data_IF_205560717604
#
_entry.id   IF_205560717604
#
_cell.length_a   1.000
_cell.length_b   1.000
_cell.length_c   1.000
_cell.angle_alpha   90.00
_cell.angle_beta   90.00
_cell.angle_gamma   90.00
#
_symmetry.space_group_name_H-M   'P 1'
#
loop_
_entity.id
_entity.type
_entity.pdbx_description
1 polymer ?
#
# COMPACT_ATOMS: atom_id res chain seq x y z
N UNK A 1 9.17 -9.64 24.51
CA UNK A 1 9.08 -9.09 23.25
C UNK A 1 9.70 -10.61 22.34
N UNK A 2 9.21 -10.75 21.73
CA UNK A 2 9.63 -11.62 20.48
C UNK A 2 11.05 -11.03 19.58
N UNK A 3 11.88 -12.12 19.48
CA UNK A 3 13.03 -11.75 18.62
C UNK A 3 12.53 -11.20 17.28
N UNK A 4 11.18 -11.19 16.69
CA UNK A 4 11.02 -10.78 15.75
C UNK A 4 10.57 -9.48 15.64
N UNK A 5 9.79 -9.28 16.58
CA UNK A 5 9.49 -7.90 17.11
C UNK A 5 10.33 -7.08 17.47
N UNK A 6 11.94 -7.65 17.67
CA UNK A 6 13.27 -6.94 17.57
C UNK A 6 13.69 -6.94 16.37
N UNK A 7 13.01 -7.45 15.20
CA UNK A 7 13.47 -7.26 14.11
C UNK A 7 12.76 -5.80 13.41
N UNK A 8 11.23 -6.18 13.62
CA UNK A 8 10.83 -5.41 12.85
C UNK A 8 10.85 -3.36 13.59
N UNK A 9 11.17 -3.72 15.09
CA UNK A 9 11.40 -2.28 15.90
C UNK A 9 12.97 -1.40 15.22
N UNK A 10 14.02 -2.75 14.79
CA UNK A 10 15.28 -1.92 13.59
C UNK A 10 14.70 -1.66 12.55
N UNK A 11 13.88 -2.60 11.31
CA UNK A 11 13.31 -1.77 10.21
C UNK A 11 12.59 -1.07 10.37
N UNK A 12 11.68 -0.35 11.39
CA UNK A 12 11.10 1.25 11.76
C UNK A 12 11.95 2.04 11.71
N UNK A 13 13.07 1.76 12.92
CA UNK A 13 13.84 2.83 12.79
C UNK A 13 15.19 3.18 11.78
N UNK A 14 15.33 2.40 10.92
CA UNK A 14 16.17 2.82 10.11
C UNK A 14 15.24 2.23 8.73
N UNK A 15 14.40 2.76 7.92
CA UNK A 15 12.84 1.73 6.99
C UNK A 15 14.09 2.08 5.67
N UNK A 16 15.21 2.61 5.54
CA UNK A 16 16.19 2.80 4.22
C UNK A 16 16.94 1.06 4.08
N UNK A 17 17.73 1.04 5.74
CA UNK A 17 18.54 0.21 5.50
C UNK A 17 18.53 -1.38 5.21
N UNK A 18 18.66 -1.97 4.09
CA UNK A 18 18.56 -3.20 3.43
C UNK A 18 19.49 -4.25 3.85
N UNK A 19 20.29 -3.88 4.77
CA UNK A 19 21.39 -4.78 5.47
C UNK A 19 20.51 -6.09 6.50
N UNK A 20 19.68 -5.01 7.56
CA UNK A 20 18.52 -5.71 8.38
C UNK A 20 17.72 -6.58 7.94
N UNK A 21 16.92 -5.83 6.77
CA UNK A 21 16.31 -6.73 5.81
C UNK A 21 16.76 -8.24 5.47
N UNK A 22 18.02 -8.17 5.31
CA UNK A 22 18.41 -9.34 4.58
C UNK A 22 19.05 -10.07 5.85
N UNK A 23 19.37 -9.71 6.98
CA UNK A 23 19.80 -10.47 8.24
C UNK A 23 18.55 -10.91 8.47
N UNK A 24 17.48 -10.15 8.63
CA UNK A 24 15.95 -10.64 9.11
C UNK A 24 15.27 -12.08 8.24
N UNK A 25 15.52 -11.84 7.21
CA UNK A 25 15.41 -12.69 5.97
C UNK A 25 16.08 -13.98 6.60
N UNK A 26 17.49 -14.20 6.60
CA UNK A 26 18.33 -14.99 6.84
C UNK A 26 17.76 -15.80 8.23
N UNK A 27 17.40 -14.98 9.32
CA UNK A 27 16.78 -15.52 10.54
C UNK A 27 15.48 -16.20 10.47
N UNK A 28 14.55 -15.22 9.14
CA UNK A 28 13.04 -15.97 9.50
C UNK A 28 13.58 -17.36 8.49
N UNK A 29 14.65 -17.60 7.76
CA UNK A 29 14.53 -18.94 6.93
C UNK A 29 15.24 -20.21 8.19
N UNK A 30 15.64 -20.04 9.56
CA UNK A 30 15.61 -20.65 10.44
C UNK A 30 15.30 -21.29 11.18
N UNK A 31 13.71 -20.89 10.98
CA UNK A 31 12.25 -20.97 11.71
C UNK A 31 11.73 -22.27 11.43
N UNK A 32 12.21 -22.48 9.64
CA UNK A 32 11.49 -23.75 8.79
C UNK A 32 9.73 -23.99 8.93
N UNK A 33 9.37 -22.67 8.62
CA UNK A 33 8.10 -22.91 8.64
C UNK A 33 7.26 -21.89 7.45
N UNK A 34 5.68 -22.23 7.19
CA UNK A 34 5.63 -21.73 6.01
C UNK A 34 5.87 -20.01 5.84
N UNK A 35 5.30 -19.48 7.03
CA UNK A 35 5.45 -18.11 7.01
C UNK A 35 6.20 -17.13 7.01
N UNK A 36 6.92 -17.74 7.74
CA UNK A 36 8.72 -17.22 7.81
C UNK A 36 9.30 -17.91 6.51
N UNK A 37 9.27 -18.40 5.86
CA UNK A 37 9.27 -18.81 4.68
C UNK A 37 9.15 -17.95 2.99
N UNK A 38 7.64 -17.06 3.10
CA UNK A 38 7.21 -16.29 2.37
C UNK A 38 7.49 -15.37 2.63
N UNK A 39 7.72 -14.49 4.24
CA UNK A 39 8.51 -13.24 4.86
C UNK A 39 10.17 -13.17 4.26
N UNK A 40 10.73 -14.40 4.47
CA UNK A 40 12.09 -14.41 4.05
C UNK A 40 12.26 -13.79 2.29
N UNK A 41 11.19 -14.45 1.70
CA UNK A 41 11.25 -14.49 0.53
C UNK A 41 10.93 -13.04 -0.50
N UNK A 42 9.89 -12.45 0.27
CA UNK A 42 9.31 -11.06 0.18
C UNK A 42 10.07 -10.16 0.52
N UNK A 43 10.74 -9.87 1.94
CA UNK A 43 12.13 -9.26 1.86
C UNK A 43 13.22 -9.44 1.21
N UNK A 44 13.76 -10.76 0.47
CA UNK A 44 14.99 -10.62 -0.38
C UNK A 44 14.18 -10.12 -1.82
N UNK A 45 13.23 -10.18 -2.22
CA UNK A 45 12.52 -9.61 -3.34
C UNK A 45 12.42 -8.13 -3.23
N UNK A 46 11.92 -7.30 -2.22
CA UNK A 46 12.30 -6.14 -2.18
C UNK A 46 13.39 -5.76 -2.00
N UNK A 47 14.72 -6.27 -1.18
CA UNK A 47 15.78 -5.44 -1.41
C UNK A 47 16.95 -5.74 -2.35
N UNK A 48 16.48 -6.64 -3.29
CA UNK A 48 16.85 -6.53 -5.19
C UNK A 48 16.24 -5.75 -6.03
N UNK A 49 14.47 -5.48 -5.41
CA UNK A 49 14.14 -4.16 -6.53
C UNK A 49 15.17 -2.71 -6.60
N UNK A 50 15.13 -2.20 -4.38
CA UNK A 50 16.39 -1.15 -4.76
C UNK A 50 17.33 -1.23 -5.55
N UNK A 51 18.36 -2.46 -5.83
CA UNK A 51 19.17 -2.51 -6.37
C UNK A 51 19.48 -2.58 -8.30
N UNK A 52 17.89 -2.75 -8.76
CA UNK A 52 18.21 -3.16 -9.90
C UNK A 52 17.10 -2.06 -10.65
N UNK A 53 17.30 -1.94 -12.04
CA UNK A 53 16.65 -1.21 -12.88
C UNK A 53 15.65 -0.25 -12.89
N UNK A 54 15.39 0.75 -13.72
CA UNK A 54 14.31 1.72 -13.91
C UNK A 54 13.59 1.79 -14.54
N UNK A 55 13.15 1.07 -15.87
CA UNK A 55 12.42 1.07 -16.78
C UNK A 55 10.66 0.49 -16.33
N UNK A 56 10.14 1.02 -16.67
CA UNK A 56 8.91 0.25 -16.68
C UNK A 56 8.23 -1.08 -16.42
N UNK A 57 8.79 -1.87 -17.54
CA UNK A 57 8.59 -2.99 -17.72
C UNK A 57 9.45 -3.76 -16.44
N UNK A 58 10.63 -3.72 -15.99
CA UNK A 58 11.38 -4.22 -15.04
C UNK A 58 10.35 -3.83 -13.74
N UNK A 59 9.67 -2.34 -13.53
CA UNK A 59 8.92 -1.95 -12.55
C UNK A 59 7.31 -2.78 -12.53
N UNK A 60 6.70 -3.39 -13.86
CA UNK A 60 5.34 -4.28 -13.66
C UNK A 60 5.63 -5.35 -13.64
N UNK A 61 7.45 -6.30 -13.75
CA UNK A 61 7.85 -8.01 -13.89
C UNK A 61 7.59 -8.24 -12.60
N UNK A 62 7.93 -6.99 -11.70
CA UNK A 62 8.74 -7.00 -10.29
C UNK A 62 7.24 -6.56 -9.42
N UNK A 63 6.37 -5.87 -9.66
CA UNK A 63 5.40 -5.80 -8.82
C UNK A 63 4.65 -7.26 -8.90
N UNK A 64 4.21 -7.95 -10.30
CA UNK A 64 3.62 -8.76 -10.33
C UNK A 64 4.59 -10.33 -9.68
N UNK A 65 5.89 -10.54 -9.33
CA UNK A 65 6.40 -11.04 -8.10
C UNK A 65 5.87 -10.74 -7.08
N UNK A 66 5.96 -9.65 -6.42
CA UNK A 66 5.72 -9.12 -4.85
C UNK A 66 4.12 -9.68 -4.74
N UNK A 67 3.36 -9.27 -5.58
CA UNK A 67 2.01 -8.69 -5.06
C UNK A 67 1.44 -10.39 -4.64
N UNK A 68 2.01 -11.07 -4.99
CA UNK A 68 0.66 -12.48 -4.84
C UNK A 68 1.76 -13.14 -3.39
N UNK A 69 2.90 -12.38 -3.19
CA UNK A 69 3.52 -12.99 -1.85
C UNK A 69 3.08 -11.71 -0.93
N UNK A 70 2.92 -10.73 -1.31
CA UNK A 70 1.95 -9.79 -0.09
C UNK A 70 0.99 -10.10 -0.05
N UNK A 71 -0.29 -10.55 -0.79
CA UNK A 71 -1.36 -11.10 -0.84
C UNK A 71 -1.78 -11.93 0.53
N UNK A 72 -0.39 -12.87 0.49
CA UNK A 72 -0.90 -13.88 1.40
C UNK A 72 0.24 -13.47 3.08
N UNK A 73 0.93 -12.39 3.13
CA UNK A 73 1.38 -11.83 4.32
C UNK A 73 0.57 -10.97 5.14
N UNK A 74 1.11 -11.08 6.77
CA UNK A 74 0.10 -9.81 7.64
C UNK A 74 -0.03 -8.89 6.98
N UNK A 75 -1.10 -7.94 6.95
CA UNK A 75 -0.98 -6.63 6.67
C UNK A 75 0.04 -5.54 7.43
N UNK A 76 0.02 -5.97 9.23
CA UNK A 76 0.72 -5.04 9.64
C UNK A 76 2.13 -4.92 9.98
N UNK A 77 2.80 -6.47 9.42
CA UNK A 77 3.94 -6.61 9.34
C UNK A 77 4.08 -5.99 8.04
N UNK A 78 3.51 -5.88 7.15
CA UNK A 78 3.85 -5.38 5.49
C UNK A 78 3.80 -4.38 5.68
N UNK A 79 3.18 -3.59 6.32
CA UNK A 79 3.04 -2.00 6.79
C UNK A 79 4.79 -1.52 7.47
N UNK A 80 5.17 -2.76 7.94
CA UNK A 80 6.41 -2.49 8.45
C UNK A 80 7.61 -1.92 7.37
N UNK A 81 7.67 -3.23 7.19
CA UNK A 81 8.65 -3.71 5.72
C UNK A 81 8.89 -3.02 4.11
N UNK A 82 7.23 -2.96 3.78
CA UNK A 82 7.03 -2.67 2.62
C UNK A 82 7.65 -1.22 2.17
N UNK A 83 8.00 -1.26 0.86
CA UNK A 83 8.77 0.14 -0.23
C UNK A 83 7.50 0.94 -0.92
N UNK A 84 6.43 1.18 -0.32
CA UNK A 84 5.70 1.34 -1.58
C UNK A 84 5.89 3.37 -1.82
N UNK A 85 5.03 3.38 -3.54
CA UNK A 85 5.48 4.44 -3.62
C UNK A 85 4.00 5.25 -2.79
N UNK A 86 3.94 6.91 -2.68
CA UNK A 86 3.26 7.28 -2.25
C UNK A 86 1.71 7.95 -3.23
N UNK A 87 0.53 7.96 -3.14
CA UNK A 87 -0.36 8.40 -4.40
C UNK A 87 -1.00 9.97 -3.11
N UNK A 88 -1.83 10.72 -4.05
CA UNK A 88 -2.45 11.65 -2.78
C UNK A 88 -1.76 12.47 -2.71
N UNK A 89 -0.28 13.02 -2.65
CA UNK A 89 -0.10 13.77 -1.95
C UNK A 89 -0.26 15.57 -2.65
N UNK A 90 -0.59 16.14 -1.53
CA UNK A 90 -1.08 17.92 -1.87
C UNK A 90 -0.04 18.60 -1.76
N UNK A 91 1.09 17.76 -1.54
CA UNK A 91 2.22 19.11 -1.47
C UNK A 91 2.83 19.74 -2.28
N UNK A 92 2.72 18.81 -3.62
CA UNK A 92 3.07 19.63 -5.42
C UNK A 92 1.71 19.90 -5.84
N UNK A 93 1.34 21.00 -5.92
CA UNK A 93 -0.17 21.85 -6.64
C UNK A 93 0.53 22.28 -8.16
N UNK A 94 -0.39 21.85 -8.73
CA UNK A 94 0.02 22.73 -10.42
C UNK A 94 -0.38 24.00 -9.93
N UNK A 95 -0.52 25.07 -10.90
CA UNK A 95 -0.69 26.65 -10.98
C UNK A 95 -1.82 26.51 -10.67
N UNK A 96 -2.85 27.24 -10.21
CA UNK A 96 -3.92 27.61 -10.36
C UNK A 96 -4.63 28.56 -11.61
N UNK A 97 -5.07 27.89 -12.78
CA UNK A 97 -4.95 28.77 -14.03
C UNK A 97 -5.48 27.87 -15.03
N UNK A 98 -6.58 26.62 -15.08
CA UNK A 98 -7.19 25.71 -16.22
C UNK A 98 -8.33 26.02 -15.77
N UNK A 99 -9.31 26.46 -16.48
CA UNK A 99 -10.60 26.56 -16.24
C UNK A 99 -11.48 25.26 -16.04
N UNK A 100 -11.97 25.26 -14.76
CA UNK A 100 -12.97 24.02 -14.09
C UNK A 100 -13.87 23.33 -15.26
N UNK A 101 -13.56 21.78 -14.97
CA UNK A 101 -14.18 21.04 -14.67
C UNK A 101 -14.00 20.02 -14.24
N UNK A 102 -12.77 18.84 -14.73
CA UNK A 102 -12.46 17.54 -14.65
C UNK A 102 -11.11 17.12 -15.14
N UNK A 103 -10.42 17.42 -14.45
CA UNK A 103 -9.11 16.87 -14.30
C UNK A 103 -8.71 16.10 -12.74
N UNK A 104 -7.97 14.99 -12.56
CA UNK A 104 -7.26 14.98 -11.27
C UNK A 104 -6.39 15.92 -10.82
N UNK A 105 -6.61 16.19 -9.95
CA UNK A 105 -5.38 17.14 -9.16
C UNK A 105 -4.54 16.45 -8.88
N UNK A 106 -3.81 15.52 -9.66
CA UNK A 106 -2.33 15.13 -9.99
C UNK A 106 -1.62 15.82 -10.73
N UNK A 107 -0.53 17.10 -10.23
CA UNK A 107 0.70 17.38 -11.73
C UNK A 107 1.75 17.11 -10.94
N UNK A 108 1.59 16.53 -10.06
CA UNK A 108 3.45 16.07 -8.90
C UNK A 108 3.08 14.78 -8.27
N UNK A 109 3.50 13.37 -8.44
CA UNK A 109 3.69 12.55 -7.22
C UNK A 109 4.64 12.28 -6.48
N UNK A 110 4.21 12.28 -5.40
CA UNK A 110 5.57 12.80 -4.46
C UNK A 110 6.71 11.50 -4.58
N UNK A 111 7.61 11.53 -4.48
CA UNK A 111 9.05 10.57 -4.99
C UNK A 111 9.75 9.84 -4.04
N UNK A 112 9.17 10.53 -2.69
CA UNK A 112 9.25 9.86 -1.47
C UNK A 112 8.55 8.50 -1.55
N UNK A 113 9.16 7.63 -0.75
CA UNK A 113 8.40 6.14 -1.10
C UNK A 113 7.96 6.24 1.10
N UNK A 114 7.46 4.93 1.39
CA UNK A 114 6.68 4.96 2.16
C UNK A 114 8.09 4.43 3.51
N UNK A 115 8.99 4.04 3.26
CA UNK A 115 10.16 3.62 3.99
C UNK A 115 11.51 4.63 3.93
N UNK A 116 11.13 5.99 3.24
CA UNK A 116 11.68 6.80 3.43
C UNK A 116 11.50 7.94 4.41
N UNK A 117 9.95 7.72 5.32
CA UNK A 117 9.26 8.61 6.13
C UNK A 117 10.09 8.20 7.65
N UNK A 118 9.50 9.44 8.81
CA UNK A 118 9.75 8.82 9.61
C UNK A 118 8.64 7.94 10.36
N UNK A 119 9.70 7.25 11.28
CA UNK A 119 8.28 6.06 11.80
C UNK A 119 7.71 7.04 12.92
N UNK A 120 6.46 6.95 13.02
CA UNK A 120 4.80 7.17 14.21
C UNK A 120 5.12 6.01 14.99
N UNK A 121 4.16 6.68 15.80
CA UNK A 121 3.57 5.51 17.44
C UNK A 121 2.34 4.87 16.38
N UNK A 122 2.10 4.68 15.40
CA UNK A 122 1.32 3.86 15.05
C UNK A 122 1.65 3.53 13.47
N UNK A 123 2.19 2.15 13.39
CA UNK A 123 2.79 1.30 12.15
C UNK A 123 2.20 1.92 11.15
N UNK A 124 0.53 1.97 11.10
CA UNK A 124 -0.35 2.31 9.38
C UNK A 124 -0.24 3.69 9.22
N UNK A 125 0.75 4.69 9.94
CA UNK A 125 0.71 5.74 9.38
C UNK A 125 2.30 6.27 10.10
N UNK A 126 2.90 7.07 8.60
CA UNK A 126 3.96 7.80 9.06
C UNK A 126 4.37 9.22 8.63
N UNK A 127 5.12 9.89 8.70
CA UNK A 127 5.17 11.41 8.58
C UNK A 127 5.80 11.59 8.02
N UNK A 128 5.36 12.43 6.57
CA UNK A 128 6.68 13.03 5.29
C UNK A 128 6.94 14.29 6.04
N UNK A 129 8.40 14.29 6.45
CA UNK A 129 9.18 15.87 6.51
C UNK A 129 8.97 16.95 5.45
N UNK A 130 8.69 16.44 4.63
CA UNK A 130 9.16 16.91 3.12
C UNK A 130 7.50 17.97 3.11
N UNK A 131 6.83 16.61 2.64
CA UNK A 131 4.76 17.66 2.78
C UNK A 131 4.02 17.96 4.23
N UNK A 132 5.21 17.80 5.06
CA UNK A 132 4.41 17.80 6.23
C UNK A 132 3.13 17.30 6.86
N UNK A 133 2.90 16.26 6.26
CA UNK A 133 1.48 15.56 6.15
C UNK A 133 2.04 14.36 6.54
N UNK A 134 0.50 14.24 7.41
CA UNK A 134 0.46 12.20 7.42
C UNK A 134 0.19 11.56 6.42
N UNK A 135 1.07 10.24 5.97
CA UNK A 135 1.14 9.48 5.32
C UNK A 135 0.22 7.55 5.52
N UNK A 136 -0.88 7.41 4.86
CA UNK A 136 -1.70 6.35 5.60
C UNK A 136 -1.31 5.17 4.74
N UNK A 137 -1.04 4.19 5.86
CA UNK A 137 -0.85 2.57 4.90
C UNK A 137 -2.30 2.14 5.08
N UNK A 138 -2.60 1.61 3.32
CA UNK A 138 -3.78 1.02 3.02
C UNK A 138 -3.51 -0.27 2.91
N UNK A 139 -4.21 -0.93 3.45
CA UNK A 139 -3.91 -2.78 3.44
C UNK A 139 -5.44 -3.31 2.60
N UNK A 140 -6.50 -2.13 1.89
CA UNK A 140 -7.62 -2.63 1.17
C UNK A 140 -7.76 -1.54 0.42
N UNK A 141 -8.11 -1.80 -1.21
CA UNK A 141 -8.71 -0.75 -1.91
C UNK A 141 -9.98 -0.06 -1.52
N UNK A 142 -10.75 -0.17 -0.93
CA UNK A 142 -11.79 0.73 0.16
C UNK A 142 -11.27 1.74 1.02
N UNK A 143 -10.12 1.09 1.47
CA UNK A 143 -9.07 2.45 2.90
C UNK A 143 -8.70 3.71 2.07
N UNK A 144 -8.08 3.24 0.80
CA UNK A 144 -7.35 3.62 0.01
C UNK A 144 -8.35 4.77 -1.01
N UNK A 145 -9.19 4.22 -1.29
CA UNK A 145 -10.23 5.23 -1.73
C UNK A 145 -10.75 6.21 -0.81
N UNK A 146 -11.30 6.06 1.03
CA UNK A 146 -11.67 6.66 1.55
C UNK A 146 -10.53 8.02 1.91
N UNK A 147 -9.17 7.12 2.03
CA UNK A 147 -8.39 8.64 2.22
C UNK A 147 -7.90 9.46 1.25
N UNK A 148 -7.95 8.51 -0.08
CA UNK A 148 -7.36 9.95 -1.42
C UNK A 148 -9.13 10.53 -1.21
N UNK A 149 -10.18 10.27 -1.22
CA UNK A 149 -11.55 11.04 -1.26
C UNK A 149 -11.21 12.54 -0.01
N UNK A 150 -10.61 11.99 1.03
CA UNK A 150 -10.28 12.99 2.16
C UNK A 150 -9.34 14.20 1.43
N UNK A 151 -8.47 13.63 0.82
CA UNK A 151 -7.14 14.21 0.32
C UNK A 151 -5.96 13.90 0.57
N UNK A 152 -6.02 12.70 1.78
CA UNK A 152 -4.83 12.45 2.93
C UNK A 152 -3.86 11.61 1.34
N UNK A 153 -2.36 11.68 2.14
CA UNK A 153 -0.96 10.78 0.95
C UNK A 153 -1.79 9.40 1.78
N UNK A 154 -1.62 8.64 0.89
CA UNK A 154 -1.59 7.53 0.98
C UNK A 154 -0.62 6.09 0.32
N UNK A 155 0.06 5.35 1.30
CA UNK A 155 1.09 3.85 0.73
C UNK A 155 -0.21 2.94 0.42
N UNK A 156 -0.44 2.74 -0.43
CA UNK A 156 -1.51 1.59 -0.75
C UNK A 156 -0.22 0.29 -0.44
N UNK A 157 -1.49 -1.19 0.31
CA UNK A 157 -0.45 -2.22 0.04
C UNK A 157 -0.21 -3.02 -1.37
N UNK A 158 1.30 -3.80 -1.47
CA UNK A 158 1.35 -4.58 -2.86
C UNK A 158 0.16 -5.97 -2.92
N UNK A 159 0.13 -6.51 -2.29
CA UNK A 159 -0.98 -7.36 -2.56
C UNK A 159 -2.38 -6.96 -2.70
N UNK A 160 -2.78 -5.24 -2.75
CA UNK A 160 -3.71 -4.86 -3.16
C UNK A 160 -3.76 -5.34 -5.10
N UNK A 161 -4.99 -5.03 -5.81
CA UNK A 161 -5.08 -5.59 -7.27
C UNK A 161 -5.52 -4.72 -7.63
N UNK A 162 -4.92 -3.62 -8.54
CA UNK A 162 -5.13 -2.18 -8.89
C UNK A 162 -5.82 -1.99 -10.16
N UNK A 163 -6.50 -1.22 -10.39
CA UNK A 163 -7.08 -1.11 -11.52
C UNK A 163 -6.87 -0.02 -11.80
N UNK A 164 -7.53 0.69 -13.55
CA UNK A 164 -6.62 1.73 -14.03
C UNK A 164 -8.62 2.70 -13.10
N UNK A 165 -7.31 4.11 -12.80
CA UNK A 165 -8.09 5.20 -12.22
C UNK A 165 -9.61 4.61 -10.99
N UNK A 166 -8.71 3.73 -10.15
CA UNK A 166 -9.43 2.61 -8.54
C UNK A 166 -9.43 3.63 -7.92
N UNK A 167 -8.76 5.16 -7.41
CA UNK A 167 -8.97 5.78 -6.40
C UNK A 167 -10.13 7.27 -6.93
N UNK A 168 -10.28 7.19 -8.47
CA UNK A 168 -11.31 8.34 -8.61
C UNK A 168 -12.29 7.53 -7.85
N UNK A 169 -13.21 9.17 -7.48
CA UNK A 169 -14.69 9.28 -7.02
C UNK A 169 -15.48 8.52 -8.20
N UNK A 170 -16.65 7.60 -7.57
CA UNK A 170 -17.64 7.27 -8.85
C UNK A 170 -18.28 8.20 -9.21
N UNK A 171 -18.21 8.09 -10.48
CA UNK A 171 -18.52 9.10 -11.88
C UNK A 171 -20.18 9.01 -11.10
N UNK A 172 -21.01 9.94 -11.52
CA UNK A 172 -21.82 10.45 -11.65
C UNK A 172 -22.64 11.20 -13.24
N UNK A 173 -23.44 10.36 -13.74
CA UNK A 173 -23.94 11.12 -15.37
C UNK A 173 -25.29 11.72 -15.19
N UNK A 174 -25.28 12.57 -15.86
CA UNK A 174 -26.20 13.51 -16.42
C UNK A 174 -27.15 12.74 -17.20
N UNK A 175 -28.56 12.69 -17.42
CA UNK A 175 -29.10 11.54 -18.43
C UNK A 175 -28.99 10.24 -18.61
N UNK A 176 -28.97 9.86 -19.58
CA UNK A 176 -29.07 7.95 -20.01
C UNK A 176 -27.85 7.64 -20.37
N UNK A 177 -26.86 7.44 -19.27
CA UNK A 177 -25.65 6.72 -19.71
C UNK A 177 -26.36 5.06 -20.55
N UNK A 178 -24.50 5.00 -21.65
CA UNK A 178 -25.05 3.79 -22.01
C UNK A 178 -24.48 2.49 -21.18
N UNK A 179 -25.29 1.57 -21.62
CA UNK A 179 -25.42 0.16 -20.49
C UNK A 179 -23.42 -0.60 -20.27
N UNK A 180 -22.86 -0.27 -21.30
CA UNK A 180 -20.87 -0.17 -21.43
C UNK A 180 -20.83 0.57 -20.52
N UNK A 181 -21.09 1.63 -20.72
CA UNK A 181 -20.39 2.78 -19.52
C UNK A 181 -20.55 2.75 -18.26
N UNK A 182 -21.85 2.26 -17.59
CA UNK A 182 -22.51 1.40 -16.16
C UNK A 182 -21.42 0.55 -15.94
N UNK A 183 -21.35 -0.71 -17.05
CA UNK A 183 -20.60 -1.65 -16.48
C UNK A 183 -19.02 -1.14 -16.60
N UNK A 184 -18.48 -0.21 -16.96
CA UNK A 184 -17.10 -0.44 -17.22
C UNK A 184 -17.04 0.46 -15.69
N UNK A 185 -17.89 1.30 -15.46
CA UNK A 185 -17.81 1.83 -14.20
C UNK A 185 -17.52 1.19 -12.84
N UNK A 186 -18.93 -0.28 -12.63
CA UNK A 186 -19.17 -0.95 -11.86
C UNK A 186 -18.13 -1.77 -11.47
N UNK A 187 -17.40 -2.04 -12.69
CA UNK A 187 -16.12 -3.33 -12.76
C UNK A 187 -15.00 -2.50 -12.55
N UNK A 188 -14.60 -1.28 -12.64
CA UNK A 188 -13.41 0.16 -11.64
C UNK A 188 -13.68 0.25 -10.39
N UNK A 189 -15.39 0.45 -10.09
CA UNK A 189 -15.35 0.45 -8.64
C UNK A 189 -15.66 -1.00 -7.89
N UNK A 190 -15.26 -1.99 -8.43
CA UNK A 190 -15.19 -3.23 -7.90
C UNK A 190 -14.13 -3.41 -6.90
N UNK A 191 -14.81 -3.95 -5.75
CA UNK A 191 -13.91 -4.64 -4.37
C UNK A 191 -12.64 -5.42 -5.15
N UNK A 192 -11.73 -5.36 -5.05
CA UNK A 192 -10.38 -6.41 -5.61
C UNK A 192 -10.54 -7.57 -4.57
N UNK A 193 -10.19 -8.48 -5.10
CA UNK A 193 -9.94 -9.99 -4.87
C UNK A 193 -9.50 -10.12 -2.79
N UNK A 194 -8.55 -9.48 -2.73
CA UNK A 194 -7.54 -9.98 -1.90
C UNK A 194 -8.05 -8.28 -0.87
N UNK A 195 -8.48 -7.66 -1.32
CA UNK A 195 -9.05 -6.63 -0.30
C UNK A 195 -10.96 -7.01 0.40
N UNK A 196 -11.08 -8.11 -0.58
CA UNK A 196 -12.43 -8.68 -0.08
C UNK A 196 -12.37 -9.35 0.93
N UNK A 197 -11.38 -10.27 0.93
CA UNK A 197 -10.30 -11.70 1.84
C UNK A 197 -10.15 -10.62 3.16
N UNK A 198 -9.59 -9.84 2.93
CA UNK A 198 -8.94 -9.01 3.99
C UNK A 198 -10.04 -8.11 5.09
N UNK A 199 -11.05 -7.83 4.14
CA UNK A 199 -12.30 -7.41 5.13
C UNK A 199 -13.00 -8.40 5.74
N UNK A 200 -13.61 -9.43 5.16
CA UNK A 200 -13.87 -10.24 5.58
C UNK A 200 -13.41 -11.18 6.83
N UNK A 201 -12.14 -11.05 6.70
CA UNK A 201 -11.03 -11.56 8.05
C UNK A 201 -11.37 -10.73 9.26
N UNK A 202 -11.14 -9.52 9.06
CA UNK A 202 -11.34 -8.41 9.82
C UNK A 202 -12.52 -7.78 10.37
N UNK A 203 -13.80 -8.50 9.46
CA UNK A 203 -15.03 -8.81 10.25
C UNK A 203 -14.92 -10.22 11.20
N UNK A 204 -14.65 -11.01 11.08
CA UNK A 204 -14.61 -12.01 11.82
C UNK A 204 -13.83 -11.86 12.91
N UNK A 205 -12.77 -11.30 13.31
CA UNK A 205 -11.98 -11.65 13.77
C UNK A 205 -12.43 -10.38 15.19
N UNK A 206 -13.52 -9.17 14.51
CA UNK A 206 -14.03 -8.00 14.83
C UNK A 206 -14.92 -8.61 16.22
N UNK A 207 -15.48 -9.83 15.21
CA UNK A 207 -17.01 -10.02 15.97
C UNK A 207 -16.62 -11.44 16.63
N UNK A 208 -15.51 -12.00 16.80
CA UNK A 208 -15.02 -12.86 17.64
C UNK A 208 -14.62 -12.53 19.22
N UNK A 209 -14.26 -10.98 18.92
CA UNK A 209 -14.01 -10.67 20.01
C UNK A 209 -15.35 -9.64 20.66
N UNK A 210 -15.74 -9.71 20.10
CA UNK A 210 -17.28 -8.78 20.51
C UNK A 210 -18.32 -9.99 21.18
N UNK A 211 -18.24 -11.24 20.49
CA UNK A 211 -18.73 -12.27 21.13
C UNK A 211 -17.81 -12.98 22.60
N UNK A 212 -16.69 -12.80 23.09
CA UNK A 212 -16.18 -13.35 24.57
C UNK A 212 -15.86 -12.14 25.15
N UNK A 213 -16.76 -11.02 25.17
CA UNK A 213 -16.63 -9.78 26.58
C UNK A 213 -18.13 -9.81 26.81
#
# INVERSE_FOLDING_TARGET
>A
MSDEESFLAKVLETPADDTIRLVFADWLDERDDAESKLKAQFLRATVQFKTTGNTTDEIEARQKELQPLAAQLPTDWLAVVSWMKIEGCPAKRAPVGSLWLYQPLFEFVCDKRWDEMAPAENTNVRFCNDCRESVHYCDTITVAREHAQMGHCIAIDLGVIRRENDLAPRQYWLGRPSAETLRKEDERCQVDAVSQEREERKRQQSGAASANG
#
